data_IF_461882129340
#
_entry.id   IF_461882129340
#
_cell.length_a   1.000
_cell.length_b   1.000
_cell.length_c   1.000
_cell.angle_alpha   90.00
_cell.angle_beta   90.00
_cell.angle_gamma   90.00
#
_symmetry.space_group_name_H-M   'P 1'
#
loop_
_entity.id
_entity.type
_entity.pdbx_description
1 polymer ?
#
# COMPACT_ATOMS: atom_id res chain seq x y z
N UNK A 1 -6.14 -0.08 -5.28
CA UNK A 1 -7.09 -0.27 -6.07
C UNK A 1 -7.31 1.43 -6.06
N UNK A 2 -7.56 2.43 -5.49
CA UNK A 2 -8.29 3.69 -5.87
C UNK A 2 -7.30 4.18 -6.70
N UNK A 3 -6.14 3.61 -6.78
CA UNK A 3 -5.14 4.62 -7.29
C UNK A 3 -4.97 4.08 -9.58
N UNK A 4 -5.55 2.74 -9.52
CA UNK A 4 -5.58 2.17 -10.52
C UNK A 4 -6.78 2.35 -11.30
N UNK A 5 -8.21 2.61 -10.09
CA UNK A 5 -9.39 3.26 -10.60
C UNK A 5 -9.45 4.70 -11.43
N UNK A 6 -9.09 5.15 -10.25
CA UNK A 6 -8.53 7.04 -10.95
C UNK A 6 -7.64 7.22 -12.08
N UNK A 7 -6.87 6.31 -12.49
CA UNK A 7 -6.05 6.04 -13.42
C UNK A 7 -6.77 5.42 -14.77
N UNK A 8 -7.49 4.79 -14.39
CA UNK A 8 -8.72 4.17 -15.33
C UNK A 8 -9.56 5.37 -15.93
N UNK A 9 -10.39 5.76 -14.81
CA UNK A 9 -11.14 7.09 -15.42
C UNK A 9 -9.95 8.33 -16.42
N UNK A 10 -9.08 8.51 -15.90
CA UNK A 10 -8.07 9.05 -16.81
C UNK A 10 -7.59 8.63 -18.26
N UNK A 11 -8.02 7.34 -18.15
CA UNK A 11 -8.18 6.69 -19.39
C UNK A 11 -9.38 7.21 -20.90
N UNK A 12 -10.24 7.90 -19.87
CA UNK A 12 -11.47 7.99 -20.18
C UNK A 12 -11.58 9.14 -20.64
N UNK A 13 -10.54 10.29 -20.77
CA UNK A 13 -10.23 11.42 -21.04
C UNK A 13 -9.92 11.52 -22.75
N UNK A 14 -8.82 10.50 -23.10
CA UNK A 14 -8.85 10.43 -24.39
C UNK A 14 -10.30 9.78 -25.28
N UNK A 15 -11.12 10.12 -24.38
CA UNK A 15 -12.28 9.91 -25.35
C UNK A 15 -12.60 11.76 -26.31
N UNK A 16 -11.66 12.72 -25.96
CA UNK A 16 -11.75 13.73 -26.59
C UNK A 16 -10.88 13.80 -28.00
N UNK A 17 -10.01 12.31 -27.92
CA UNK A 17 -9.30 12.12 -29.11
C UNK A 17 -9.83 11.33 -30.00
N UNK A 18 -10.25 10.52 -29.26
CA UNK A 18 -10.96 8.50 -29.93
C UNK A 18 -12.09 8.47 -29.96
N UNK A 19 -13.02 8.32 -30.64
CA UNK A 19 -14.32 7.98 -30.88
C UNK A 19 -14.88 6.78 -29.90
N UNK A 20 -15.70 7.10 -29.13
CA UNK A 20 -16.18 5.73 -28.34
C UNK A 20 -16.89 4.40 -29.18
N UNK A 21 -15.84 3.57 -29.99
CA UNK A 21 -15.97 2.83 -30.81
C UNK A 21 -16.08 1.19 -29.71
N UNK A 22 -16.30 0.02 -30.35
CA UNK A 22 -16.53 -1.05 -29.72
C UNK A 22 -15.05 -2.06 -29.24
N UNK A 23 -14.34 -1.16 -29.88
CA UNK A 23 -12.22 -1.54 -29.73
C UNK A 23 -12.03 -0.39 -28.10
N UNK A 24 -12.69 0.58 -28.38
CA UNK A 24 -12.65 1.19 -26.94
C UNK A 24 -13.07 0.86 -26.00
N UNK A 25 -14.18 0.64 -26.05
CA UNK A 25 -15.09 -0.42 -24.93
C UNK A 25 -14.66 -1.71 -24.63
N UNK A 26 -14.09 -2.52 -25.37
CA UNK A 26 -13.50 -3.80 -25.04
C UNK A 26 -12.01 -3.46 -24.73
N UNK A 27 -10.90 -2.59 -24.74
CA UNK A 27 -10.31 -2.25 -24.57
C UNK A 27 -10.05 -1.75 -22.48
N UNK A 28 -11.29 -1.03 -22.33
CA UNK A 28 -11.72 -0.55 -21.27
C UNK A 28 -12.13 -1.92 -20.54
N UNK A 29 -13.17 -2.53 -20.52
CA UNK A 29 -13.26 -3.80 -20.07
C UNK A 29 -12.34 -4.73 -19.97
N UNK A 30 -11.47 -4.99 -20.76
CA UNK A 30 -10.14 -5.75 -20.84
C UNK A 30 -9.21 -5.36 -19.68
N UNK A 31 -9.14 -4.10 -19.21
CA UNK A 31 -8.65 -3.33 -18.25
C UNK A 31 -8.77 -3.16 -17.06
N UNK A 32 -10.12 -3.18 -16.99
CA UNK A 32 -10.92 -3.69 -15.72
C UNK A 32 -10.71 -4.85 -15.32
N UNK A 33 -10.60 -6.02 -16.39
CA UNK A 33 -10.19 -7.46 -15.72
C UNK A 33 -8.61 -7.27 -15.00
N UNK A 34 -7.87 -6.78 -16.00
CA UNK A 34 -7.04 -6.99 -15.53
C UNK A 34 -6.18 -6.63 -14.03
N UNK A 35 -6.76 -4.94 -13.76
CA UNK A 35 -6.98 -4.73 -12.45
C UNK A 35 -7.66 -5.32 -11.73
N UNK A 36 -8.60 -6.05 -11.95
CA UNK A 36 -9.23 -7.09 -10.79
C UNK A 36 -8.47 -7.95 -10.74
N UNK A 37 -7.91 -8.78 -11.71
CA UNK A 37 -6.97 -9.93 -11.47
C UNK A 37 -5.77 -9.49 -10.96
N UNK A 38 -5.60 -8.11 -10.69
CA UNK A 38 -3.91 -7.73 -9.92
C UNK A 38 -4.38 -7.74 -8.55
N UNK A 39 -5.56 -7.57 -8.38
CA UNK A 39 -6.13 -6.89 -6.87
C UNK A 39 -6.52 -8.19 -6.34
N UNK A 40 -7.10 -9.53 -6.86
CA UNK A 40 -6.81 -11.04 -6.46
C UNK A 40 -5.57 -11.43 -5.81
N UNK A 41 -5.87 -12.68 -4.76
CA UNK A 41 -5.00 -12.76 -4.39
C UNK A 41 -4.26 -14.34 -5.25
N UNK A 42 -3.95 -13.25 -6.10
CA UNK A 42 -3.14 -14.82 -7.15
C UNK A 42 -2.04 -15.42 -6.53
N UNK A 43 -1.38 -16.69 -6.58
CA UNK A 43 -0.14 -16.69 -6.16
C UNK A 43 1.11 -16.06 -7.56
N UNK A 44 2.24 -15.87 -6.48
CA UNK A 44 3.01 -15.06 -7.36
C UNK A 44 3.56 -15.49 -8.33
N UNK A 45 3.62 -16.50 -8.83
CA UNK A 45 4.46 -17.08 -10.14
C UNK A 45 3.61 -16.46 -11.22
N UNK A 46 1.92 -16.84 -11.41
CA UNK A 46 1.04 -16.02 -12.26
C UNK A 46 0.99 -14.45 -11.81
N UNK A 47 1.10 -13.90 -11.40
CA UNK A 47 1.83 -12.30 -10.73
C UNK A 47 2.87 -11.65 -11.62
N UNK A 48 3.60 -12.44 -11.88
CA UNK A 48 5.25 -12.10 -12.35
C UNK A 48 4.33 -12.68 -13.81
N UNK A 49 3.82 -13.55 -14.54
CA UNK A 49 3.43 -12.82 -16.09
C UNK A 49 2.62 -12.21 -16.33
N UNK A 50 1.44 -11.50 -15.49
CA UNK A 50 0.44 -10.67 -15.59
C UNK A 50 1.30 -9.37 -16.66
N UNK A 51 2.01 -8.82 -16.34
CA UNK A 51 2.82 -7.81 -17.17
C UNK A 51 2.77 -7.84 -18.21
N UNK A 52 3.18 -9.14 -18.78
CA UNK A 52 4.00 -9.81 -20.00
C UNK A 52 2.70 -10.45 -20.80
N UNK A 53 1.85 -10.39 -20.15
CA UNK A 53 0.26 -11.08 -20.93
C UNK A 53 0.06 -9.46 -21.26
N UNK A 54 -0.08 -8.53 -20.24
CA UNK A 54 -0.32 -7.08 -20.96
C UNK A 54 0.17 -6.53 -21.86
N UNK A 55 1.65 -6.46 -21.89
CA UNK A 55 2.74 -6.23 -23.12
C UNK A 55 2.10 -6.62 -24.30
N UNK A 56 1.96 -8.24 -24.43
CA UNK A 56 1.81 -8.91 -25.86
C UNK A 56 0.27 -8.30 -26.11
N UNK A 57 -0.41 -8.53 -24.90
CA UNK A 57 -1.87 -7.81 -25.28
C UNK A 57 -1.70 -5.88 -25.97
N UNK A 58 -1.04 -5.36 -25.43
CA UNK A 58 -1.21 -4.05 -26.22
C UNK A 58 -0.34 -4.02 -27.55
N UNK A 59 0.29 -4.79 -27.81
CA UNK A 59 1.06 -5.13 -28.93
C UNK A 59 -0.07 -5.34 -30.23
N UNK A 60 -0.72 -6.49 -29.52
CA UNK A 60 -1.98 -6.82 -30.55
C UNK A 60 -3.41 -6.05 -30.56
N UNK A 61 -3.16 -4.75 -29.86
CA UNK A 61 -5.00 -4.07 -29.99
C UNK A 61 -3.90 -2.71 -29.34
N UNK A 62 -4.08 -2.27 -30.36
CA UNK A 62 -3.14 -0.73 -29.42
C UNK A 62 -3.81 0.05 -29.10
N UNK A 63 -5.24 0.45 -28.85
CA UNK A 63 -5.79 0.71 -27.82
C UNK A 63 -5.67 0.50 -26.69
N UNK A 64 -5.44 -0.43 -26.04
CA UNK A 64 -4.96 -1.07 -24.99
C UNK A 64 -4.02 0.10 -24.51
N UNK A 65 -3.20 0.51 -25.28
CA UNK A 65 -2.30 1.76 -24.40
C UNK A 65 -3.05 2.82 -24.16
N UNK A 66 -4.35 3.16 -24.65
CA UNK A 66 -5.03 4.39 -23.77
C UNK A 66 -4.79 4.03 -22.36
N UNK A 67 -5.06 2.96 -21.85
CA UNK A 67 -5.04 2.93 -20.08
C UNK A 67 -3.62 1.99 -19.65
N UNK A 68 -2.53 2.00 -20.67
CA UNK A 68 -1.05 1.92 -20.01
C UNK A 68 -1.08 2.67 -18.68
N UNK A 69 -1.26 3.85 -18.66
CA UNK A 69 -0.97 4.24 -17.07
C UNK A 69 -1.48 3.92 -16.07
N UNK A 70 -2.52 2.74 -16.43
CA UNK A 70 -3.38 2.44 -14.98
C UNK A 70 -2.08 0.73 -14.69
N UNK A 71 -1.92 0.36 -15.86
CA UNK A 71 -1.27 -1.20 -15.91
C UNK A 71 0.03 -0.64 -15.69
N UNK A 72 0.43 0.86 -15.83
CA UNK A 72 1.88 1.05 -14.93
C UNK A 72 2.22 1.21 -13.68
N UNK A 73 0.81 2.06 -13.47
CA UNK A 73 0.99 2.57 -11.32
C UNK A 73 0.87 0.86 -10.92
N UNK A 74 0.43 -0.30 -11.59
CA UNK A 74 0.04 -1.77 -10.85
C UNK A 74 1.46 -2.01 -10.54
N UNK A 75 1.99 -1.92 -12.08
CA UNK A 75 3.80 -2.31 -12.36
C UNK A 75 4.27 -1.56 -11.12
N UNK A 76 4.48 -0.61 -10.98
CA UNK A 76 5.02 0.39 -10.24
C UNK A 76 5.16 0.14 -9.04
N UNK A 77 4.12 0.16 -8.44
CA UNK A 77 3.44 -0.44 -6.92
C UNK A 77 4.17 -1.48 -6.37
N UNK A 78 4.73 -2.82 -7.30
CA UNK A 78 5.44 -3.68 -6.43
C UNK A 78 6.64 -3.41 -7.33
N UNK A 79 6.87 -2.50 -7.50
CA UNK A 79 8.75 -2.25 -7.76
C UNK A 79 9.28 -2.87 -9.41
N UNK A 80 7.97 -3.38 -10.24
CA UNK A 80 8.80 -3.93 -11.46
C UNK A 80 8.80 -2.87 -12.85
N UNK A 81 9.97 -2.40 -12.47
CA UNK A 81 10.45 -1.08 -13.16
C UNK A 81 10.68 -1.38 -14.74
N UNK A 82 11.12 -2.85 -14.91
CA UNK A 82 11.38 -3.17 -16.41
C UNK A 82 10.13 -3.16 -17.11
N UNK A 83 9.05 -4.05 -16.97
CA UNK A 83 8.03 -4.19 -17.84
C UNK A 83 7.02 -2.82 -17.69
N UNK A 84 7.19 -2.16 -16.40
CA UNK A 84 5.93 -0.61 -16.48
C UNK A 84 7.24 0.44 -17.59
N UNK A 85 8.69 0.35 -17.64
CA UNK A 85 9.36 1.27 -18.83
C UNK A 85 8.93 0.59 -19.82
N UNK A 86 9.11 -0.20 -20.47
CA UNK A 86 8.82 -1.19 -21.81
C UNK A 86 7.21 -0.66 -22.15
N UNK A 87 6.32 -0.65 -21.11
CA UNK A 87 4.72 -0.69 -21.81
C UNK A 87 4.90 1.00 -22.00
N UNK A 88 5.44 1.93 -21.17
CA UNK A 88 5.67 3.58 -21.13
C UNK A 88 6.07 3.29 -22.63
N UNK A 89 7.11 3.01 -23.10
CA UNK A 89 8.30 3.68 -24.02
C UNK A 89 7.56 2.80 -25.35
N UNK A 90 6.52 1.45 -25.66
CA UNK A 90 5.63 0.71 -26.32
C UNK A 90 4.27 2.07 -26.77
N UNK A 91 3.72 2.35 -25.86
CA UNK A 91 2.62 3.27 -25.38
C UNK A 91 2.93 4.54 -25.97
N UNK A 92 4.09 5.13 -25.68
CA UNK A 92 4.60 6.25 -26.58
C UNK A 92 5.03 6.23 -27.94
N UNK A 93 5.24 5.34 -28.56
CA UNK A 93 6.05 4.90 -29.96
C UNK A 93 4.56 4.95 -30.52
N UNK A 94 3.35 4.36 -30.49
CA UNK A 94 2.19 3.97 -30.86
C UNK A 94 1.11 5.36 -31.04
N UNK A 95 1.43 6.18 -29.90
CA UNK A 95 0.70 7.49 -29.59
C UNK A 95 1.30 8.48 -31.07
N UNK A 96 2.98 8.12 -30.93
CA UNK A 96 3.43 9.27 -31.95
C UNK A 96 3.15 9.30 -33.08
N UNK A 97 2.42 8.21 -33.63
CA UNK A 97 2.73 7.76 -35.16
C UNK A 97 1.11 8.11 -35.34
N UNK A 98 0.10 8.14 -34.66
CA UNK A 98 -1.26 8.63 -35.02
C UNK A 98 -1.81 10.15 -34.62
N UNK A 99 -1.74 10.32 -33.25
CA UNK A 99 -1.85 11.52 -33.05
C UNK A 99 -0.96 11.84 -31.97
N UNK A 100 0.09 13.54 -32.06
CA UNK A 100 0.44 13.67 -30.91
C UNK A 100 0.43 14.20 -29.96
N UNK A 101 -1.37 14.36 -30.02
CA UNK A 101 -1.49 14.87 -28.86
C UNK A 101 -1.83 13.84 -27.96
N UNK A 102 -2.35 12.87 -28.26
CA UNK A 102 -2.53 11.86 -27.53
C UNK A 102 -1.26 11.00 -27.09
N UNK A 103 0.16 11.43 -27.55
CA UNK A 103 1.45 11.32 -26.53
C UNK A 103 1.54 12.59 -25.50
N UNK A 104 1.04 13.23 -25.96
CA UNK A 104 1.27 14.40 -24.10
C UNK A 104 0.29 13.98 -22.75
N UNK A 105 -0.70 13.34 -23.45
CA UNK A 105 -1.71 13.20 -22.74
C UNK A 105 -1.94 11.87 -22.07
N UNK A 106 -0.67 11.06 -23.10
CA UNK A 106 -0.25 9.46 -22.12
C UNK A 106 1.28 9.78 -21.61
N UNK A 107 1.93 10.61 -21.51
CA UNK A 107 3.23 10.94 -20.98
C UNK A 107 2.21 11.67 -19.83
N UNK A 108 1.65 12.75 -19.50
CA UNK A 108 1.24 12.84 -18.07
C UNK A 108 0.53 11.69 -17.55
N UNK A 109 -0.45 10.56 -18.01
CA UNK A 109 -0.91 9.95 -17.50
C UNK A 109 0.11 8.72 -16.77
N UNK A 110 1.36 8.64 -17.47
CA UNK A 110 2.48 7.84 -16.85
C UNK A 110 3.16 8.59 -15.89
N UNK A 111 3.64 10.07 -15.94
CA UNK A 111 3.97 10.77 -14.80
C UNK A 111 3.08 10.83 -13.72
N UNK A 112 1.51 11.30 -13.62
CA UNK A 112 0.96 10.70 -12.61
C UNK A 112 0.60 9.59 -11.91
N UNK A 113 0.86 8.41 -13.00
CA UNK A 113 0.71 6.96 -12.00
C UNK A 113 2.40 6.81 -11.40
N UNK A 114 3.24 7.47 -12.06
CA UNK A 114 4.77 7.50 -11.33
C UNK A 114 4.54 7.75 -9.48
N UNK A 115 3.43 10.03 -9.13
CA UNK A 115 3.37 10.36 -8.34
C UNK A 115 2.88 9.28 -7.45
N UNK A 116 1.14 8.85 -7.93
CA UNK A 116 0.82 8.11 -7.23
C UNK A 116 1.19 7.03 -6.48
N UNK A 117 2.17 6.33 -7.52
CA UNK A 117 2.23 5.20 -6.86
C UNK A 117 3.02 5.50 -5.76
N UNK A 118 4.75 6.66 -5.93
CA UNK A 118 5.29 7.07 -4.38
C UNK A 118 4.30 7.40 -3.75
N UNK A 119 3.71 7.90 -3.75
CA UNK A 119 2.63 8.87 -2.82
C UNK A 119 1.62 7.28 -1.18
N UNK A 120 1.54 6.76 -3.16
CA UNK A 120 0.98 5.07 -1.80
C UNK A 120 1.84 4.64 -1.08
N UNK A 121 2.88 4.26 -1.87
CA UNK A 121 3.79 3.66 -0.98
C UNK A 121 4.74 4.31 0.19
N UNK A 122 4.56 5.65 0.23
CA UNK A 122 5.13 6.45 1.71
C UNK A 122 3.95 6.24 2.65
N UNK A 123 2.28 5.96 1.80
CA UNK A 123 1.70 6.22 2.98
C UNK A 123 1.34 4.89 3.01
N UNK A 124 1.91 3.68 2.78
CA UNK A 124 1.32 2.33 3.79
C UNK A 124 3.01 2.45 4.46
N UNK A 125 3.88 3.10 4.35
CA UNK A 125 5.08 3.02 4.83
C UNK A 125 5.12 3.60 6.34
N UNK A 126 4.41 4.86 6.37
CA UNK A 126 3.96 5.62 7.68
C UNK A 126 2.54 5.02 8.14
N UNK A 127 1.66 4.24 7.90
CA UNK A 127 1.18 3.30 7.90
C UNK A 127 1.56 2.40 8.97
N UNK A 128 2.50 1.14 8.49
CA UNK A 128 3.28 0.34 9.13
C UNK A 128 4.20 0.87 10.70
N UNK A 129 4.79 2.23 10.34
CA UNK A 129 4.87 2.57 11.60
C UNK A 129 4.47 2.95 12.51
N UNK A 130 3.15 3.91 11.95
CA UNK A 130 2.14 3.70 12.55
C UNK A 130 1.93 2.75 13.97
N UNK A 131 1.84 1.66 13.13
CA UNK A 131 0.66 0.67 13.81
C UNK A 131 2.21 0.13 14.58
N UNK A 132 3.29 -0.13 14.31
CA UNK A 132 4.44 -0.69 14.48
C UNK A 132 4.53 0.38 16.66
N UNK A 133 4.72 1.69 16.17
CA UNK A 133 4.64 2.68 17.67
C UNK A 133 3.82 2.23 18.41
N UNK A 134 2.21 2.16 17.88
CA UNK A 134 1.42 1.77 19.03
C UNK A 134 1.19 0.30 19.36
N UNK A 135 1.39 -1.00 18.79
CA UNK A 135 1.61 -2.00 19.46
C UNK A 135 3.16 -2.02 20.39
N UNK A 136 4.48 -1.27 20.01
CA UNK A 136 5.37 -0.97 21.06
C UNK A 136 4.59 -0.30 22.62
N UNK A 137 3.53 1.21 22.19
CA UNK A 137 3.07 1.76 23.30
C UNK A 137 2.40 1.03 24.21
N UNK A 138 1.66 -0.58 24.00
CA UNK A 138 0.69 -0.88 24.26
C UNK A 138 1.46 -1.70 25.10
N UNK A 139 2.65 -2.72 24.66
CA UNK A 139 3.11 -3.29 25.23
C UNK A 139 4.31 -2.52 26.58
N UNK A 140 4.53 -1.50 26.23
CA UNK A 140 5.15 -0.89 26.99
C UNK A 140 4.26 -0.53 28.96
N UNK A 141 2.93 -0.18 28.31
CA UNK A 141 1.93 0.03 29.57
C UNK A 141 1.54 -1.02 29.89
N UNK A 142 1.25 -2.32 29.25
CA UNK A 142 1.56 -3.76 29.79
C UNK A 142 2.49 -3.76 31.30
N UNK A 143 3.41 -3.75 30.65
CA UNK A 143 5.25 -3.85 31.57
C UNK A 143 4.80 -3.22 32.56
N UNK A 144 4.62 -1.26 32.62
CA UNK A 144 4.37 -0.83 33.16
C UNK A 144 3.29 -0.77 34.44
N UNK A 145 2.30 -1.11 33.90
CA UNK A 145 1.14 -2.07 35.14
C UNK A 145 1.71 -2.95 35.67
N UNK A 146 2.53 -3.75 35.48
CA UNK A 146 3.51 -5.19 36.05
C UNK A 146 3.92 -4.58 37.18
N UNK A 147 5.09 -3.99 36.84
CA UNK A 147 5.86 -3.11 37.82
C UNK A 147 5.67 -2.47 38.72
N UNK A 148 4.72 -1.74 38.29
CA UNK A 148 3.56 -1.07 39.36
C UNK A 148 2.55 -1.88 40.10
N UNK A 149 2.35 -2.99 39.98
CA UNK A 149 1.90 -4.11 40.76
C UNK A 149 2.75 -4.47 41.66
N UNK A 150 4.07 -4.86 40.82
CA UNK A 150 5.11 -5.61 41.77
C UNK A 150 5.42 -4.30 42.80
N UNK A 151 5.42 -3.67 42.92
CA UNK A 151 6.34 -2.48 43.42
C UNK A 151 5.28 -1.71 44.70
N UNK A 152 3.36 -1.94 44.59
CA UNK A 152 2.99 -2.03 45.43
C UNK A 152 2.64 -3.27 46.53
N UNK A 153 2.76 -4.61 46.03
CA UNK A 153 3.19 -6.13 46.96
C UNK A 153 4.24 -5.70 47.63
N UNK A 154 5.49 -5.34 47.24
CA UNK A 154 6.90 -4.91 47.92
C UNK A 154 6.55 -4.05 48.92
N UNK A 155 5.37 -2.66 48.83
CA UNK A 155 5.05 -1.49 49.60
C UNK A 155 4.80 -2.59 51.08
N UNK A 156 3.44 -3.18 50.29
CA UNK A 156 2.45 -3.78 51.23
C UNK A 156 3.63 -4.74 52.27
N UNK A 157 3.78 -5.30 51.58
CA UNK A 157 5.15 -6.38 52.65
C UNK A 157 5.98 -5.97 53.59
N UNK A 158 6.81 -4.59 52.97
CA UNK A 158 7.25 -4.01 53.87
C UNK A 158 6.68 -3.25 55.29
N UNK A 159 5.48 -2.88 54.86
CA UNK A 159 4.49 -1.85 55.62
C UNK A 159 3.90 -3.39 56.60
N UNK A 160 3.67 -4.55 56.35
CA UNK A 160 3.60 -5.36 57.14
C UNK A 160 4.61 -6.14 58.43
N UNK A 161 5.51 -6.28 57.50
CA UNK A 161 7.21 -6.54 58.38
C UNK A 161 7.70 -5.25 59.65
N UNK A 162 7.57 -4.32 59.12
CA UNK A 162 7.34 -3.07 59.92
C UNK A 162 6.97 -3.30 61.08
N UNK A 163 5.20 -3.06 60.62
CA UNK A 163 4.28 -3.54 61.87
C UNK A 163 4.73 -4.53 62.81
N UNK A 164 5.08 -5.91 61.97
CA UNK A 164 5.40 -7.10 62.99
C UNK A 164 6.51 -6.67 63.76
N UNK A 165 7.36 -5.55 63.75
CA UNK A 165 8.72 -5.36 64.81
C UNK A 165 8.35 -4.69 65.60
N UNK A 166 7.43 -3.97 65.14
CA UNK A 166 6.95 -3.10 65.64
C UNK A 166 6.29 -3.67 66.85
N UNK A 167 5.03 -4.29 66.67
CA UNK A 167 4.55 -5.37 67.67
C UNK A 167 5.31 -5.99 68.63
N UNK A 168 6.36 -6.75 68.07
CA UNK A 168 7.56 -7.18 68.83
C UNK A 168 8.15 -6.41 69.76
N UNK A 169 8.78 -5.32 69.64
CA UNK A 169 8.91 -4.10 70.03
C UNK A 169 8.00 -3.97 71.79
N UNK A 170 7.18 -3.70 70.98
CA UNK A 170 6.01 -3.50 72.35
C UNK A 170 5.52 -4.30 73.52
N UNK A 171 5.54 -5.60 72.53
CA UNK A 171 5.01 -7.09 74.16
C UNK A 171 6.66 -6.93 74.36
N UNK A 172 7.81 -6.58 73.88
CA UNK A 172 8.93 -6.62 75.09
C UNK A 172 9.23 -5.41 76.53
N UNK A 173 8.72 -4.68 75.40
CA UNK A 173 8.52 -3.57 76.80
C UNK A 173 7.11 -3.21 77.74
N UNK A 174 6.15 -4.32 77.16
CA UNK A 174 5.59 -4.22 78.32
C UNK A 174 5.85 -5.65 79.66
N UNK A 175 6.43 -6.32 79.22
CA UNK A 175 7.32 -7.95 79.84
C UNK A 175 7.96 -7.61 80.73
N UNK A 176 8.90 -6.51 80.41
CA UNK A 176 10.36 -6.13 81.32
C UNK A 176 9.81 -5.45 82.59
#
# INVERSE_FOLDING_TARGET
>A
MTGQIILMLYGMVFLLLVPADAVFVSAFLMTAIYIGLWNLKIPYRMRQILPWVWLLLCFGVPELSIFAAAACYSMLNEERYIPAIILASLSFLMWMEKEPEGVILQLAGCAFACVLSRQFRAYESLLKKYRKTRDDSTEWNIVLKEKNKNLLENQDYEIYTATLKERNRIAREIHD
#
